data_IF_883127540479
#
_entry.id   IF_883127540479
#
_cell.length_a   1.000
_cell.length_b   1.000
_cell.length_c   1.000
_cell.angle_alpha   90.00
_cell.angle_beta   90.00
_cell.angle_gamma   90.00
#
_symmetry.space_group_name_H-M   'P 1'
#
loop_
_entity.id
_entity.type
_entity.pdbx_description
1 polymer ?
#
# COMPACT_ATOMS: atom_id res chain seq x y z
N UNK A 1 3.64 -6.14 23.79
CA UNK A 1 3.55 -4.62 22.76
C UNK A 1 3.36 -5.33 21.32
N UNK A 2 2.49 -4.86 20.86
CA UNK A 2 2.27 -5.62 19.40
C UNK A 2 3.53 -4.58 18.86
N UNK A 3 4.14 -5.03 17.55
CA UNK A 3 5.69 -4.37 16.75
C UNK A 3 5.29 -3.39 16.30
N UNK A 4 6.70 -1.92 16.38
CA UNK A 4 6.24 -1.25 15.22
C UNK A 4 5.31 -1.35 13.62
N UNK A 5 5.35 -0.48 13.43
CA UNK A 5 4.84 -0.03 11.89
C UNK A 5 5.63 0.46 11.32
N UNK A 6 6.30 0.07 10.08
CA UNK A 6 7.61 1.07 9.21
C UNK A 6 6.70 1.68 8.08
N UNK A 7 6.54 3.15 8.65
CA UNK A 7 6.33 3.99 7.43
C UNK A 7 7.40 4.91 6.63
N UNK A 8 6.63 5.42 5.77
CA UNK A 8 7.40 6.26 5.05
C UNK A 8 6.28 7.35 4.53
N UNK A 9 6.46 8.56 4.95
CA UNK A 9 5.44 9.75 4.73
C UNK A 9 6.50 10.46 3.70
N UNK A 10 5.97 11.65 2.91
CA UNK A 10 6.44 12.95 2.87
C UNK A 10 4.65 13.41 2.46
N UNK A 11 4.50 14.20 2.71
CA UNK A 11 3.53 15.39 3.24
C UNK A 11 2.17 14.45 3.65
N UNK A 12 1.46 14.04 2.31
CA UNK A 12 -0.17 13.42 2.59
C UNK A 12 0.09 12.06 1.88
N UNK A 13 1.44 11.95 1.05
CA UNK A 13 1.46 10.77 0.67
C UNK A 13 2.16 9.51 1.48
N UNK A 14 1.72 8.60 2.09
CA UNK A 14 1.80 7.49 2.80
C UNK A 14 2.06 6.18 2.43
N UNK A 15 2.93 5.65 3.05
CA UNK A 15 3.51 4.57 2.49
C UNK A 15 3.98 3.36 3.48
N UNK A 16 2.93 2.53 3.57
CA UNK A 16 2.99 1.42 4.94
C UNK A 16 3.16 0.50 4.75
N UNK A 17 4.40 -0.19 5.25
CA UNK A 17 5.14 -1.88 5.27
C UNK A 17 4.05 -2.77 6.10
N UNK A 18 3.37 -3.57 5.41
CA UNK A 18 3.00 -4.72 5.97
C UNK A 18 3.16 -5.68 5.83
N UNK A 19 3.17 -6.88 7.19
CA UNK A 19 3.63 -8.10 6.77
C UNK A 19 2.79 -9.51 6.91
N UNK A 20 1.03 -8.80 7.39
CA UNK A 20 -0.24 -9.34 7.63
C UNK A 20 -0.94 -8.89 7.66
N UNK A 21 -2.37 -9.34 7.30
CA UNK A 21 -3.60 -8.47 7.33
C UNK A 21 -4.35 -8.00 8.57
N UNK A 22 -3.36 -8.29 9.87
CA UNK A 22 -3.82 -8.10 11.13
C UNK A 22 -3.96 -6.93 11.24
N UNK A 23 -2.24 -6.50 10.85
CA UNK A 23 -1.24 -4.57 10.73
C UNK A 23 -1.67 -3.99 10.01
N UNK A 24 -2.60 -4.61 8.80
CA UNK A 24 -3.29 -3.64 8.15
C UNK A 24 -4.70 -3.13 9.18
N UNK A 25 -5.60 -3.86 10.03
CA UNK A 25 -6.96 -4.31 10.30
C UNK A 25 -6.34 -3.12 11.72
N UNK A 26 -5.35 -2.82 12.31
CA UNK A 26 -4.40 -2.05 12.99
C UNK A 26 -4.28 -0.88 12.31
N UNK A 27 -3.66 -0.99 11.43
CA UNK A 27 -3.43 0.46 10.66
C UNK A 27 -4.83 1.08 10.13
N UNK A 28 -5.73 0.57 10.01
CA UNK A 28 -6.66 1.19 9.33
C UNK A 28 -7.43 1.79 10.46
N UNK A 29 -7.65 0.82 11.58
CA UNK A 29 -8.25 1.32 13.20
C UNK A 29 -7.30 2.59 13.74
N UNK A 30 -6.06 3.06 13.30
CA UNK A 30 -5.25 4.18 13.62
C UNK A 30 -5.80 4.72 12.73
N UNK A 31 -5.70 5.03 11.40
CA UNK A 31 -6.11 5.99 10.58
C UNK A 31 -7.43 6.50 10.66
N UNK A 32 -8.75 5.65 10.84
CA UNK A 32 -9.67 6.14 11.56
C UNK A 32 -9.98 6.96 12.70
N UNK A 33 -8.97 6.67 13.89
CA UNK A 33 -8.92 7.33 14.94
C UNK A 33 -8.47 8.41 14.58
N UNK A 34 -7.58 8.43 13.75
CA UNK A 34 -6.45 10.07 13.71
C UNK A 34 -7.63 10.78 12.67
N UNK A 35 -8.68 10.06 11.43
CA UNK A 35 -9.65 11.29 11.33
C UNK A 35 -10.51 11.34 11.68
N UNK A 36 -10.62 11.12 12.65
CA UNK A 36 -12.00 11.41 13.60
C UNK A 36 -11.66 12.57 14.33
N UNK A 37 -10.19 12.74 14.72
CA UNK A 37 -9.67 13.85 15.79
C UNK A 37 -8.94 15.30 14.89
N UNK A 38 -8.36 14.44 13.49
CA UNK A 38 -8.00 16.14 12.74
C UNK A 38 -8.95 15.98 11.80
N UNK A 39 -9.54 15.77 11.66
CA UNK A 39 -10.63 15.60 10.30
C UNK A 39 -9.99 14.71 8.93
N UNK A 40 -9.12 14.84 8.78
CA UNK A 40 -8.09 14.20 7.82
C UNK A 40 -9.14 12.80 6.71
N UNK A 41 -9.20 12.67 6.01
CA UNK A 41 -9.65 11.32 5.32
C UNK A 41 -8.67 10.26 4.65
N UNK A 42 -8.28 9.64 4.56
CA UNK A 42 -7.85 8.37 3.76
C UNK A 42 -8.70 8.07 2.54
N UNK A 43 -7.97 8.17 1.40
CA UNK A 43 -8.74 8.24 -0.35
C UNK A 43 -8.27 6.49 -0.33
N UNK A 44 -9.09 5.76 0.22
CA UNK A 44 -9.18 4.34 0.02
C UNK A 44 -8.96 3.94 -1.80
N UNK A 45 -9.86 4.84 -2.46
CA UNK A 45 -9.93 4.48 -4.02
C UNK A 45 -8.62 4.94 -4.37
N UNK A 46 -8.17 5.50 -3.97
CA UNK A 46 -6.28 6.41 -4.69
C UNK A 46 -5.29 5.02 -4.32
N UNK A 47 -5.69 4.48 -2.87
CA UNK A 47 -4.87 3.40 -2.14
C UNK A 47 -4.40 2.54 -2.98
N UNK A 48 -2.90 2.10 -3.44
CA UNK A 48 -2.37 1.03 -4.17
C UNK A 48 -2.02 0.46 -3.26
N UNK A 49 -1.57 -0.69 -3.30
CA UNK A 49 -0.35 -1.87 -2.70
C UNK A 49 0.28 -2.52 -3.88
N UNK A 50 1.12 -3.07 -3.41
CA UNK A 50 2.42 -3.58 -4.11
C UNK A 50 2.88 -4.97 -3.18
N UNK A 51 3.72 -5.68 -3.69
CA UNK A 51 4.57 -7.20 -2.67
C UNK A 51 6.17 -6.11 -2.90
N UNK A 52 6.33 -6.31 -2.56
CA UNK A 52 7.73 -6.03 -1.68
C UNK A 52 8.88 -7.27 -2.26
N UNK A 53 8.68 -8.10 -2.47
CA UNK A 53 9.43 -9.44 -3.24
C UNK A 53 8.83 -9.78 -4.70
N UNK A 54 7.59 -9.01 -4.95
CA UNK A 54 6.94 -8.90 -6.83
C UNK A 54 6.32 -9.88 -6.76
N UNK A 55 6.04 -11.16 -5.73
CA UNK A 55 5.14 -12.23 -6.08
C UNK A 55 3.55 -11.53 -6.10
N UNK A 56 2.24 -12.13 -6.62
CA UNK A 56 1.41 -12.24 -6.36
C UNK A 56 0.67 -12.90 -5.16
N UNK A 57 0.02 -12.36 -4.12
CA UNK A 57 -0.84 -13.03 -3.13
C UNK A 57 -2.14 -12.62 -3.07
N UNK A 58 -3.01 -14.26 -3.92
CA UNK A 58 -4.09 -14.06 -4.45
C UNK A 58 -5.07 -13.72 -2.90
N UNK A 59 -4.52 -13.98 -1.78
CA UNK A 59 -5.18 -14.06 -0.13
C UNK A 59 -5.28 -12.38 0.34
N UNK A 60 -4.15 -11.51 -0.22
CA UNK A 60 -3.80 -10.06 -0.05
C UNK A 60 -5.09 -9.68 -1.24
N UNK A 61 -4.92 -9.93 -2.05
CA UNK A 61 -5.80 -8.88 -3.43
C UNK A 61 -7.06 -9.44 -3.17
N UNK A 62 -7.91 -10.34 -2.21
CA UNK A 62 -8.74 -10.89 -2.36
C UNK A 62 -8.84 -9.72 -0.53
N UNK A 63 -8.50 -9.80 0.25
CA UNK A 63 -8.80 -9.00 1.57
C UNK A 63 -8.61 -7.48 0.99
N UNK A 64 -7.53 -6.84 -0.03
CA UNK A 64 -7.88 -5.88 0.47
C UNK A 64 -8.79 -5.15 -0.72
N UNK A 65 -9.23 -6.31 -1.84
CA UNK A 65 -10.43 -5.66 -2.42
C UNK A 65 -11.73 -5.56 -1.83
N UNK A 66 -11.96 -6.43 -0.75
CA UNK A 66 -13.37 -6.21 0.08
C UNK A 66 -12.89 -4.49 1.26
N UNK A 67 -11.69 -4.47 1.63
CA UNK A 67 -11.54 -3.05 2.06
C UNK A 67 -11.52 -1.95 0.88
N UNK A 68 -11.88 -2.23 -0.10
CA UNK A 68 -11.63 -1.10 -1.40
C UNK A 68 -10.80 -0.79 -1.93
N UNK A 69 -9.78 -1.22 -1.78
CA UNK A 69 -8.03 -1.39 -2.54
C UNK A 69 -8.25 -2.13 -3.52
N UNK A 70 -8.49 -1.83 -4.81
CA UNK A 70 -8.62 -2.73 -5.69
C UNK A 70 -7.15 -3.10 -6.96
N UNK A 71 -6.22 -1.69 -6.61
CA UNK A 71 -4.91 -1.60 -7.24
C UNK A 71 -4.18 -2.62 -6.57
N UNK A 72 -3.43 -3.37 -7.23
CA UNK A 72 -2.17 -4.26 -6.92
C UNK A 72 -1.09 -4.62 -7.86
N UNK A 73 -0.36 -4.03 -7.81
CA UNK A 73 0.75 -4.43 -8.49
C UNK A 73 2.39 -5.65 -7.69
N UNK A 74 2.19 -5.97 -9.21
CA UNK A 74 3.14 -7.39 -8.54
C UNK A 74 4.34 -7.45 -9.87
N UNK A 75 5.10 -8.29 -10.01
CA UNK A 75 5.92 -8.56 -11.18
C UNK A 75 5.46 -8.26 -12.83
N UNK A 76 4.24 -9.12 -12.32
CA UNK A 76 3.14 -9.60 -13.68
C UNK A 76 2.82 -8.39 -13.89
N UNK A 77 2.67 -6.90 -13.40
CA UNK A 77 2.29 -5.88 -13.69
C UNK A 77 2.72 -5.14 -14.75
N UNK A 78 2.55 -4.39 -15.93
CA UNK A 78 2.95 -4.01 -17.05
C UNK A 78 3.66 -2.60 -16.71
N UNK A 79 3.08 -1.63 -15.29
CA UNK A 79 3.36 -0.58 -15.01
C UNK A 79 3.94 -0.66 -14.04
N UNK A 80 5.27 -0.14 -13.12
CA UNK A 80 5.74 -0.06 -11.81
C UNK A 80 4.68 1.17 -11.00
N UNK A 81 4.72 0.78 -9.74
CA UNK A 81 3.93 1.66 -9.03
C UNK A 81 5.02 3.34 -8.46
N UNK A 82 4.20 4.27 -8.84
CA UNK A 82 5.00 5.55 -8.57
C UNK A 82 4.69 5.97 -7.11
N UNK A 83 6.28 6.33 -6.22
CA UNK A 83 5.78 7.03 -4.90
C UNK A 83 7.31 8.12 -5.67
N UNK A 84 6.56 9.82 -5.19
CA UNK A 84 6.72 10.86 -5.56
C UNK A 84 7.73 10.90 -6.83
N UNK A 85 6.79 10.09 -7.85
CA UNK A 85 7.52 10.25 -9.16
C UNK A 85 8.69 9.57 -9.63
N UNK A 86 8.58 8.47 -8.37
CA UNK A 86 10.11 7.36 -8.59
C UNK A 86 9.26 6.15 -9.21
N UNK A 87 9.52 5.77 -10.15
CA UNK A 87 8.86 4.35 -10.33
C UNK A 87 9.86 3.20 -8.94
N UNK A 88 8.74 2.43 -8.55
CA UNK A 88 9.05 1.34 -7.59
C UNK A 88 9.17 0.14 -9.10
N UNK A 89 10.52 -0.43 -9.14
CA UNK A 89 10.41 -1.42 -10.22
C UNK A 89 10.74 -2.18 -9.55
N UNK A 90 9.80 -3.50 -9.97
CA UNK A 90 9.98 -5.44 -9.30
C UNK A 90 10.11 -5.73 -10.81
N UNK A 91 10.48 -5.57 -11.83
CA UNK A 91 11.03 -6.24 -12.95
C UNK A 91 11.79 -5.59 -14.05
N UNK A 92 12.66 -6.41 -14.94
CA UNK A 92 13.30 -5.87 -15.67
C UNK A 92 12.38 -5.21 -16.65
N UNK A 93 10.96 -5.62 -17.13
CA UNK A 93 10.09 -5.11 -17.70
C UNK A 93 9.93 -3.65 -17.70
N UNK A 94 9.63 -3.30 -16.43
CA UNK A 94 9.15 -2.33 -15.42
C UNK A 94 10.32 -1.13 -15.77
N UNK A 95 11.84 -1.76 -15.87
CA UNK A 95 12.97 -0.81 -16.02
C UNK A 95 12.84 -0.01 -17.09
N UNK A 96 11.63 0.07 -17.94
CA UNK A 96 11.86 0.97 -19.16
C UNK A 96 10.94 2.22 -18.61
N UNK A 97 10.51 2.43 -17.22
CA UNK A 97 9.68 3.53 -16.53
C UNK A 97 10.94 4.37 -16.55
N UNK A 98 11.81 4.01 -16.01
CA UNK A 98 12.86 5.19 -15.66
C UNK A 98 13.51 6.17 -16.44
#
# INVERSE_FOLDING_TARGET
>A
MPPPLKVLVYADDVYVLLHSTDYYCRLRHHLDRYGSVSNAKVNIHKTEAFSLDGRSYPEWIAFLAVQGISKWHDHSSPSPLRYLGFPLIQTFHQRRYL
#
